data_IF_778194444737
#
_entry.id   IF_778194444737
#
_cell.length_a   1.000
_cell.length_b   1.000
_cell.length_c   1.000
_cell.angle_alpha   90.00
_cell.angle_beta   90.00
_cell.angle_gamma   90.00
#
_symmetry.space_group_name_H-M   'P 1'
#
loop_
_entity.id
_entity.type
_entity.pdbx_description
1 polymer ?
#
# COMPACT_ATOMS: atom_id res chain seq x y z
N UNK A 1 -0.39 8.73 12.91
CA UNK A 1 -0.69 7.39 13.76
C UNK A 1 -2.28 7.03 12.63
N UNK A 2 -2.14 5.84 12.38
CA UNK A 2 -2.62 4.95 11.56
C UNK A 2 -3.65 4.37 12.81
N UNK A 3 -5.33 4.68 12.70
CA UNK A 3 -6.30 4.17 13.36
C UNK A 3 -6.68 2.40 13.37
N UNK A 4 -7.01 2.04 14.34
CA UNK A 4 -7.10 0.54 14.20
C UNK A 4 -8.01 -0.47 13.16
N UNK A 5 -9.49 0.77 13.05
CA UNK A 5 -10.27 0.76 12.31
C UNK A 5 -10.11 0.83 10.47
N UNK A 6 -8.87 1.96 10.11
CA UNK A 6 -8.69 2.33 9.38
C UNK A 6 -7.14 1.09 8.74
N UNK A 7 -6.13 0.68 9.82
CA UNK A 7 -5.74 -0.90 9.60
C UNK A 7 -6.67 -1.73 9.28
N UNK A 8 -7.61 -2.90 9.97
CA UNK A 8 -8.17 -3.51 9.31
C UNK A 8 -8.74 -3.58 8.02
N UNK A 9 -9.50 -1.94 7.91
CA UNK A 9 -10.04 -1.83 6.79
C UNK A 9 -9.13 -2.07 5.27
N UNK A 10 -7.97 -1.70 5.61
CA UNK A 10 -6.79 -1.35 4.52
C UNK A 10 -6.31 -3.06 4.33
N UNK A 11 -6.18 -3.81 5.33
CA UNK A 11 -5.52 -5.36 5.07
C UNK A 11 -6.23 -6.52 4.60
N UNK A 12 -7.42 -5.91 4.37
CA UNK A 12 -8.22 -6.45 3.76
C UNK A 12 -8.36 -7.19 1.78
N UNK A 13 -8.16 -8.02 1.46
CA UNK A 13 -7.37 -8.34 -0.01
C UNK A 13 -7.41 -7.62 -1.11
N UNK A 14 -9.74 -7.59 -1.28
CA UNK A 14 -9.69 -6.54 -2.35
C UNK A 14 -9.43 -5.41 -2.00
N UNK A 15 -9.78 -4.88 -0.61
CA UNK A 15 -9.63 -3.44 -0.16
C UNK A 15 -8.17 -2.87 -0.54
N UNK A 16 -7.22 -3.64 -0.52
CA UNK A 16 -5.69 -3.34 -0.52
C UNK A 16 -5.31 -3.15 -2.08
N UNK A 17 -6.25 -3.89 -3.08
CA UNK A 17 -6.17 -4.30 -4.39
C UNK A 17 -6.37 -2.91 -4.75
N UNK A 18 -7.89 -2.58 -4.74
CA UNK A 18 -8.25 -1.28 -4.92
C UNK A 18 -7.69 0.28 -4.54
N UNK A 19 -7.34 0.24 -3.31
CA UNK A 19 -5.61 1.10 -2.79
C UNK A 19 -4.69 0.90 -3.58
N UNK A 20 -4.11 0.14 -3.76
CA UNK A 20 -2.94 0.37 -4.30
C UNK A 20 -3.37 0.33 -5.99
N UNK A 21 -4.02 0.06 -6.82
CA UNK A 21 -4.67 0.78 -8.17
C UNK A 21 -4.69 2.26 -8.11
N UNK A 22 -6.08 3.21 -7.22
CA UNK A 22 -6.18 3.65 -7.06
C UNK A 22 -4.98 5.21 -6.50
N UNK A 23 -3.72 4.05 -6.49
CA UNK A 23 -2.67 5.10 -5.97
C UNK A 23 -1.77 4.78 -7.20
N UNK A 24 -1.66 4.02 -7.68
CA UNK A 24 -0.55 3.81 -8.98
C UNK A 24 -1.10 4.38 -10.05
N UNK A 25 -2.65 4.49 -10.46
CA UNK A 25 -3.09 4.79 -11.77
C UNK A 25 -4.27 5.76 -11.82
N UNK A 26 -4.53 6.20 -10.40
CA UNK A 26 -4.97 7.61 -10.50
C UNK A 26 -6.67 7.39 -10.13
N UNK A 27 -7.38 8.77 -9.99
CA UNK A 27 -8.73 8.24 -9.77
C UNK A 27 -9.47 7.11 -10.64
N UNK A 28 -10.82 6.34 -10.41
CA UNK A 28 -11.07 5.38 -11.30
C UNK A 28 -13.04 5.58 -10.82
N UNK A 29 -13.54 4.80 -11.85
CA UNK A 29 -14.70 4.42 -11.82
C UNK A 29 -14.77 3.10 -11.25
N UNK A 30 -16.35 2.73 -10.55
CA UNK A 30 -16.68 1.76 -9.87
C UNK A 30 -16.52 0.54 -10.92
N UNK A 31 -17.32 0.92 -11.93
CA UNK A 31 -17.17 -0.17 -12.96
C UNK A 31 -15.78 -0.58 -14.00
N UNK A 32 -14.51 0.58 -14.21
CA UNK A 32 -13.33 0.42 -14.21
C UNK A 32 -12.82 -0.39 -12.79
N UNK A 33 -12.69 0.33 -11.73
CA UNK A 33 -12.18 -0.70 -10.87
C UNK A 33 -12.80 -2.36 -10.79
N UNK A 34 -13.71 -2.51 -10.52
CA UNK A 34 -14.65 -3.88 -11.09
C UNK A 34 -14.11 -4.56 -12.04
N UNK A 35 -13.71 -4.61 -13.56
CA UNK A 35 -13.03 -4.97 -14.68
C UNK A 35 -11.54 -5.49 -14.35
N UNK A 36 -10.54 -4.25 -13.77
CA UNK A 36 -9.61 -4.76 -13.89
C UNK A 36 -9.43 -5.08 -12.77
N UNK A 37 -9.67 -5.59 -11.54
CA UNK A 37 -9.88 -6.07 -10.38
C UNK A 37 -10.47 -7.83 -10.50
N UNK A 38 -11.36 -7.72 -11.63
CA UNK A 38 -11.89 -9.32 -11.92
C UNK A 38 -13.01 -9.80 -10.11
N UNK A 39 -13.59 -8.21 -10.25
CA UNK A 39 -14.43 -8.48 -9.18
C UNK A 39 -15.76 -7.70 -9.36
N UNK A 40 -16.73 -7.93 -8.58
CA UNK A 40 -18.20 -8.00 -8.43
C UNK A 40 -18.05 -6.18 -8.59
N UNK A 41 -19.43 -5.47 -9.43
CA UNK A 41 -19.60 -3.52 -9.16
C UNK A 41 -19.81 -3.87 -7.54
N UNK A 42 -20.59 -4.52 -7.17
CA UNK A 42 -21.64 -4.60 -5.76
C UNK A 42 -20.60 -5.03 -4.57
N UNK A 43 -19.78 -5.82 -4.71
CA UNK A 43 -18.40 -5.73 -4.04
C UNK A 43 -17.27 -4.68 -3.85
N UNK A 44 -17.18 -4.27 -5.31
CA UNK A 44 -15.99 -2.92 -5.21
C UNK A 44 -16.90 -1.56 -4.64
N UNK A 45 -18.18 -1.37 -5.15
CA UNK A 45 -18.93 -0.34 -3.86
C UNK A 45 -19.39 -0.49 -2.90
N UNK A 46 -19.08 -1.76 -2.12
CA UNK A 46 -19.48 -2.07 -1.03
C UNK A 46 -17.92 -1.66 -0.27
N UNK A 47 -16.90 -2.45 -0.75
CA UNK A 47 -15.44 -2.04 -0.56
C UNK A 47 -15.26 -0.02 -0.25
N UNK A 48 -15.36 0.28 -1.24
CA UNK A 48 -15.15 1.71 -1.70
C UNK A 48 -15.62 2.40 -0.32
N UNK A 49 -16.81 1.89 -0.30
CA UNK A 49 -17.80 2.93 1.36
C UNK A 49 -16.83 2.87 2.36
N UNK A 50 -16.78 1.64 2.94
CA UNK A 50 -15.82 0.72 3.96
C UNK A 50 -14.24 1.83 3.93
N UNK A 51 -14.02 1.94 2.77
CA UNK A 51 -12.52 2.79 2.76
C UNK A 51 -12.32 4.54 2.78
N UNK A 52 -14.11 4.95 2.11
CA UNK A 52 -14.44 6.09 2.52
C UNK A 52 -14.32 6.39 4.05
N UNK A 53 -15.25 5.83 4.94
CA UNK A 53 -15.29 6.12 6.17
C UNK A 53 -14.24 6.28 7.09
N UNK A 54 -12.85 5.44 6.84
CA UNK A 54 -11.76 5.66 7.32
C UNK A 54 -10.68 6.60 6.36
N UNK A 55 -11.18 6.97 5.42
CA UNK A 55 -10.62 8.44 4.97
C UNK A 55 -9.27 7.93 4.01
N UNK A 56 -9.09 6.56 3.78
CA UNK A 56 -8.44 5.70 2.71
C UNK A 56 -8.71 6.02 1.20
N UNK A 57 -9.59 6.45 0.65
CA UNK A 57 -10.37 6.65 -0.46
C UNK A 57 -11.54 7.78 -0.47
N UNK A 58 -11.60 8.80 -1.57
CA UNK A 58 -12.73 9.68 -1.45
C UNK A 58 -13.29 10.20 -2.54
N UNK A 59 -14.24 10.18 -2.80
CA UNK A 59 -15.07 10.55 -3.76
C UNK A 59 -14.46 12.13 -4.61
N UNK A 60 -14.44 11.79 -5.78
CA UNK A 60 -14.06 12.78 -7.05
C UNK A 60 -14.95 13.22 -8.25
N UNK A 61 -16.33 13.91 -7.64
CA UNK A 61 -17.08 14.39 -8.61
C UNK A 61 -16.77 15.04 -9.52
N UNK A 62 -16.31 15.89 -9.24
CA UNK A 62 -15.43 16.88 -10.68
C UNK A 62 -15.13 15.93 -11.49
N UNK A 63 -14.84 14.98 -11.50
CA UNK A 63 -14.41 14.51 -12.87
C UNK A 63 -15.35 13.53 -13.31
N UNK A 64 -17.20 13.78 -12.86
CA UNK A 64 -18.35 13.04 -13.26
C UNK A 64 -18.50 14.14 -14.71
N UNK A 65 -18.64 13.51 -15.93
CA UNK A 65 -19.14 14.77 -16.58
C UNK A 65 -21.10 14.49 -16.99
N UNK A 66 -21.62 13.27 -16.19
CA UNK A 66 -22.58 12.74 -16.36
C UNK A 66 -23.48 13.26 -14.80
N UNK A 67 -22.97 13.43 -13.77
CA UNK A 67 -23.44 13.42 -12.62
C UNK A 67 -23.65 12.42 -11.94
N UNK A 68 -23.84 10.84 -12.75
CA UNK A 68 -24.30 9.68 -12.45
C UNK A 68 -23.07 8.48 -11.94
N UNK A 69 -21.90 8.58 -12.78
CA UNK A 69 -20.98 8.04 -12.46
C UNK A 69 -19.98 8.08 -11.31
N UNK A 70 -19.96 7.53 -10.40
CA UNK A 70 -19.38 8.02 -8.50
C UNK A 70 -17.91 7.54 -9.23
N UNK A 71 -17.00 8.20 -9.06
CA UNK A 71 -15.16 8.27 -9.02
C UNK A 71 -14.79 8.49 -7.79
N UNK A 72 -13.79 8.28 -8.10
CA UNK A 72 -12.91 7.45 -6.79
C UNK A 72 -11.35 7.81 -6.60
N UNK A 73 -10.86 8.49 -5.60
CA UNK A 73 -9.79 8.52 -5.79
C UNK A 73 -8.56 7.90 -4.09
N UNK A 74 -7.49 7.47 -4.30
CA UNK A 74 -6.97 7.13 -3.00
C UNK A 74 -6.98 9.10 -2.67
N UNK A 75 -6.70 8.86 -1.46
CA UNK A 75 -6.34 9.92 -0.13
C UNK A 75 -5.21 9.94 0.70
N UNK A 76 -5.33 8.38 0.87
CA UNK A 76 -3.87 7.86 1.94
C UNK A 76 -3.28 7.10 0.61
N UNK A 77 -2.21 7.32 0.83
CA UNK A 77 -0.79 6.25 -0.66
C UNK A 77 0.14 5.63 0.47
N UNK A 78 0.31 5.64 1.98
CA UNK A 78 1.39 5.17 2.61
C UNK A 78 0.39 5.04 3.74
N UNK A 79 1.09 3.61 4.12
CA UNK A 79 0.69 3.54 6.17
C UNK A 79 1.78 2.68 6.26
N UNK A 80 2.59 3.38 7.58
CA UNK A 80 3.51 2.78 9.16
C UNK A 80 2.39 2.48 9.95
N UNK A 81 2.45 1.49 10.99
CA UNK A 81 2.11 1.25 12.19
C UNK A 81 3.14 0.43 13.01
N UNK A 82 3.38 0.47 14.24
CA UNK A 82 3.85 -0.84 15.03
C UNK A 82 2.32 -1.44 15.96
N UNK A 83 2.88 -2.79 16.02
CA UNK A 83 1.07 -3.70 16.98
C UNK A 83 1.13 -3.02 18.27
N UNK A 84 2.60 -2.14 18.93
CA UNK A 84 2.09 -1.91 20.34
C UNK A 84 1.84 -0.44 20.06
N UNK A 85 1.22 0.05 18.85
CA UNK A 85 0.52 1.53 19.14
C UNK A 85 -0.65 1.47 19.39
N UNK A 86 -1.22 0.07 19.46
CA UNK A 86 -2.96 -0.56 20.04
C UNK A 86 -2.63 -1.57 21.43
N UNK A 87 -1.65 -1.10 22.44
CA UNK A 87 -1.72 -1.84 23.46
C UNK A 87 -2.73 -1.39 24.48
N UNK A 88 -2.74 -0.12 24.49
CA UNK A 88 -3.92 -0.01 25.47
C UNK A 88 -5.36 -0.34 25.54
N UNK A 89 -5.68 -1.23 24.30
CA UNK A 89 -7.07 -2.22 24.15
C UNK A 89 -6.24 -3.27 23.81
N UNK A 90 -6.71 -4.66 24.66
CA UNK A 90 -6.28 -5.94 24.02
C UNK A 90 -6.74 -6.54 22.75
N UNK A 91 -8.05 -5.99 22.54
CA UNK A 91 -8.97 -6.34 21.11
C UNK A 91 -7.84 -5.73 20.00
N UNK A 92 -7.98 -4.77 20.19
CA UNK A 92 -7.36 -3.81 18.81
C UNK A 92 -5.84 -4.08 18.72
N UNK A 93 -5.19 -4.54 19.98
CA UNK A 93 -3.72 -5.34 19.99
C UNK A 93 -3.84 -6.50 18.96
N UNK A 94 -4.80 -7.50 19.66
CA UNK A 94 -5.20 -9.25 18.63
C UNK A 94 -5.64 -8.47 17.06
N UNK A 95 -6.86 -7.68 16.54
CA UNK A 95 -6.76 -7.30 15.47
C UNK A 95 -5.50 -6.64 14.61
N UNK A 96 -4.70 -5.62 15.27
CA UNK A 96 -3.04 -5.17 14.98
C UNK A 96 -2.63 -6.58 14.23
N UNK A 97 -2.07 -7.05 15.47
CA UNK A 97 -1.66 -8.53 15.11
C UNK A 97 -1.78 -9.26 13.52
N UNK A 98 -3.22 -9.37 13.92
CA UNK A 98 -4.07 -9.97 12.33
C UNK A 98 -3.60 -9.11 11.12
N UNK A 99 -3.74 -8.22 11.10
CA UNK A 99 -3.49 -6.85 10.39
C UNK A 99 -2.19 -7.66 9.79
N UNK A 100 -1.08 -7.36 10.17
CA UNK A 100 0.14 -6.94 10.54
C UNK A 100 0.51 -8.45 9.80
N UNK A 101 0.01 -9.38 10.38
CA UNK A 101 0.41 -10.80 9.54
C UNK A 101 0.60 -11.06 8.00
N UNK A 102 -1.31 -10.78 7.71
CA UNK A 102 -1.95 -10.60 6.61
C UNK A 102 -0.69 -9.60 5.62
N UNK A 103 -0.26 -8.73 6.41
CA UNK A 103 0.54 -7.75 5.49
C UNK A 103 1.68 -8.47 5.22
N UNK A 104 2.24 -9.34 6.21
CA UNK A 104 3.86 -9.54 5.71
C UNK A 104 3.45 -10.87 4.76
N UNK A 105 2.18 -11.82 4.82
CA UNK A 105 1.65 -12.67 3.77
C UNK A 105 1.83 -11.64 2.08
N UNK A 106 0.89 -10.99 2.19
CA UNK A 106 1.37 -10.45 1.06
C UNK A 106 2.28 -9.96 0.61
N UNK A 107 3.52 -9.65 1.41
CA UNK A 107 4.50 -8.89 1.30
C UNK A 107 5.33 -9.81 0.29
N UNK A 108 5.25 -11.12 1.07
CA UNK A 108 5.85 -12.62 0.41
C UNK A 108 5.64 -13.01 -1.02
N UNK A 109 3.96 -13.01 -0.87
CA UNK A 109 3.71 -13.11 -2.44
C UNK A 109 4.27 -12.24 -2.98
N UNK A 110 4.26 -10.74 -3.06
CA UNK A 110 4.43 -9.57 -4.03
C UNK A 110 5.89 -10.06 -4.37
N UNK A 111 6.68 -10.50 -3.35
CA UNK A 111 8.03 -10.78 -3.78
C UNK A 111 8.28 -12.22 -4.65
N UNK A 112 7.53 -13.04 -3.86
CA UNK A 112 7.88 -14.37 -5.09
C UNK A 112 7.06 -14.03 -6.36
N UNK A 113 6.05 -13.10 -7.03
CA UNK A 113 5.36 -13.14 -7.79
C UNK A 113 6.11 -12.52 -8.88
N UNK A 114 7.20 -11.64 -8.24
CA UNK A 114 8.57 -11.25 -8.81
C UNK A 114 9.45 -11.84 -9.63
N UNK A 115 9.88 -12.69 -8.17
CA UNK A 115 10.90 -14.16 -8.35
C UNK A 115 10.39 -14.96 -9.70
N UNK A 116 9.16 -15.42 -9.81
CA UNK A 116 8.86 -16.10 -10.86
C UNK A 116 8.88 -15.48 -12.42
N UNK A 117 8.31 -14.02 -12.46
CA UNK A 117 8.72 -13.34 -13.63
C UNK A 117 9.88 -12.16 -14.36
N UNK A 118 11.14 -12.64 -13.11
CA UNK A 118 12.34 -11.59 -13.13
C UNK A 118 13.10 -12.04 -14.09
N UNK A 119 13.04 -13.45 -14.75
CA UNK A 119 13.80 -13.87 -15.41
C UNK A 119 13.32 -13.39 -17.34
N UNK A 120 11.75 -12.88 -17.30
CA UNK A 120 11.34 -12.40 -18.24
C UNK A 120 10.75 -10.80 -18.45
N UNK A 121 11.71 -10.44 -17.54
CA UNK A 121 11.59 -8.87 -17.43
C UNK A 121 12.53 -8.16 -18.43
N UNK A 122 12.14 -7.28 -18.53
CA UNK A 122 12.94 -5.77 -19.67
C UNK A 122 14.79 -6.30 -18.59
N UNK A 123 15.73 -5.78 -19.51
CA UNK A 123 16.89 -5.59 -18.88
C UNK A 123 17.19 -4.84 -17.66
N UNK A 124 16.65 -3.61 -18.26
CA UNK A 124 16.74 -2.22 -17.67
C UNK A 124 16.10 -2.31 -16.03
N UNK A 125 14.65 -3.40 -16.23
CA UNK A 125 13.97 -3.72 -14.84
C UNK A 125 15.16 -5.10 -13.87
N UNK A 126 15.73 -5.69 -14.35
CA UNK A 126 16.61 -6.63 -13.80
C UNK A 126 17.65 -6.36 -13.28
N UNK A 127 18.62 -5.29 -13.86
CA UNK A 127 19.31 -4.33 -13.42
C UNK A 127 19.06 -3.47 -12.06
N UNK A 128 18.02 -2.64 -12.69
CA UNK A 128 17.15 -1.69 -11.39
C UNK A 128 16.69 -2.57 -10.43
N UNK A 129 16.04 -3.84 -10.36
CA UNK A 129 16.09 -4.39 -9.27
C UNK A 129 16.82 -5.00 -8.18
N UNK A 130 16.61 -4.74 -7.06
CA UNK A 130 17.80 -4.81 -5.86
C UNK A 130 16.91 -5.94 -4.79
N UNK A 131 18.18 -6.58 -3.86
CA UNK A 131 17.54 -7.35 -2.94
C UNK A 131 18.66 -6.46 -1.99
N UNK A 132 18.58 -6.38 -1.01
CA UNK A 132 19.52 -5.73 0.28
C UNK A 132 19.37 -6.19 1.91
N UNK A 133 20.16 -6.27 2.24
CA UNK A 133 20.19 -7.13 3.84
C UNK A 133 21.03 -6.12 4.42
N UNK A 134 20.72 -5.53 5.65
CA UNK A 134 21.46 -4.97 6.46
C UNK A 134 21.84 -5.26 8.24
N UNK A 135 22.41 -5.66 8.46
CA UNK A 135 22.91 -6.12 10.34
C UNK A 135 23.64 -4.86 10.33
N UNK A 136 23.06 -4.57 12.24
CA UNK A 136 23.69 -3.60 12.35
C UNK A 136 23.42 -3.54 14.32
N UNK A 137 23.56 -2.63 14.88
CA UNK A 137 23.15 -3.05 16.47
C UNK A 137 22.41 -1.45 16.64
N UNK A 138 21.61 -1.17 17.19
CA UNK A 138 20.51 0.04 17.21
C UNK A 138 19.64 0.12 18.67
N UNK A 139 19.25 0.85 19.19
CA UNK A 139 18.32 0.93 20.33
C UNK A 139 17.20 1.08 19.84
N UNK A 140 15.85 0.92 20.46
CA UNK A 140 14.26 1.25 20.07
C UNK A 140 14.23 2.59 19.37
N UNK A 141 14.83 3.68 19.98
CA UNK A 141 14.82 4.70 19.03
C UNK A 141 15.64 4.90 18.13
N UNK A 142 16.79 4.23 17.75
CA UNK A 142 17.79 4.38 16.51
C UNK A 142 16.80 3.88 15.58
N UNK A 143 15.98 2.44 16.25
CA UNK A 143 15.29 1.55 15.04
C UNK A 143 13.87 2.33 14.62
N UNK A 144 13.65 3.09 15.18
CA UNK A 144 12.16 3.96 15.13
C UNK A 144 12.67 5.39 14.06
N UNK A 145 13.87 5.69 14.50
CA UNK A 145 14.46 6.68 13.62
C UNK A 145 14.73 6.26 11.90
N UNK A 146 15.04 4.61 12.06
CA UNK A 146 15.12 4.27 10.79
C UNK A 146 14.32 3.97 9.94
N UNK A 147 12.99 3.55 10.68
CA UNK A 147 11.79 3.53 9.76
C UNK A 147 11.52 4.77 9.31
N UNK A 148 11.70 6.16 10.56
CA UNK A 148 11.18 7.38 10.12
C UNK A 148 12.15 8.01 8.53
N UNK A 149 13.34 7.23 8.53
CA UNK A 149 14.00 7.68 7.69
C UNK A 149 13.82 7.10 6.08
N UNK A 150 13.26 6.14 6.24
CA UNK A 150 13.25 5.20 5.49
C UNK A 150 11.77 5.99 4.30
N UNK A 151 10.77 6.10 5.50
CA UNK A 151 9.32 6.48 5.08
C UNK A 151 9.78 8.02 4.74
N UNK A 152 10.22 8.59 4.94
CA UNK A 152 10.76 10.04 4.44
C UNK A 152 11.88 10.07 2.89
N UNK A 153 11.95 8.83 2.64
CA UNK A 153 13.03 8.76 1.40
C UNK A 153 12.32 8.24 0.44
N UNK A 154 11.20 7.91 0.80
CA UNK A 154 10.19 6.76 -0.22
C UNK A 154 9.85 8.29 -0.76
N UNK A 155 8.82 9.32 0.35
CA UNK A 155 7.76 10.21 0.19
C UNK A 155 8.71 11.11 -0.76
N UNK A 156 10.12 11.70 -0.13
CA UNK A 156 10.92 12.02 -1.60
C UNK A 156 10.66 12.05 -2.45
N UNK A 157 11.64 10.80 -3.10
CA UNK A 157 11.53 9.87 -4.02
C UNK A 157 10.32 10.20 -5.09
N UNK A 158 9.18 9.54 -4.50
CA UNK A 158 8.00 10.01 -5.21
C UNK A 158 7.58 11.12 -5.09
N UNK A 159 8.03 12.21 -4.58
CA UNK A 159 7.62 13.71 -5.12
C UNK A 159 8.36 13.98 -5.99
N UNK A 160 9.81 13.78 -6.13
CA UNK A 160 10.56 14.05 -7.69
C UNK A 160 10.22 13.58 -8.72
N UNK A 161 9.23 12.61 -8.73
CA UNK A 161 9.48 12.31 -10.16
C UNK A 161 7.87 12.97 -10.53
N UNK A 162 8.62 13.51 -12.14
CA UNK A 162 7.75 14.16 -12.96
C UNK A 162 6.94 13.05 -13.73
N UNK A 163 5.97 12.86 -13.39
CA UNK A 163 4.79 12.41 -14.17
C UNK A 163 4.11 13.09 -15.17
N UNK A 164 4.86 13.69 -15.63
CA UNK A 164 4.29 14.41 -17.23
C UNK A 164 5.22 14.54 -18.41
N UNK A 165 7.10 14.23 -17.69
CA UNK A 165 7.95 13.89 -18.57
C UNK A 165 7.97 13.03 -20.20
N UNK A 166 6.40 12.46 -19.98
CA UNK A 166 6.17 11.18 -21.08
C UNK A 166 7.01 9.69 -20.90
N UNK A 167 7.87 9.47 -19.98
CA UNK A 167 8.60 8.36 -19.70
C UNK A 167 7.43 7.33 -19.66
N UNK A 168 7.79 6.21 -19.74
CA UNK A 168 6.80 5.03 -19.55
C UNK A 168 7.75 4.25 -17.82
N UNK A 169 6.43 4.18 -17.01
CA UNK A 169 6.58 3.59 -15.62
C UNK A 169 6.00 2.47 -15.74
N UNK A 170 6.74 1.95 -14.94
CA UNK A 170 5.92 0.29 -14.32
C UNK A 170 5.75 0.67 -12.48
N UNK A 171 4.75 0.08 -12.24
CA UNK A 171 4.91 0.13 -10.52
C UNK A 171 5.58 -0.65 -10.04
N UNK A 172 6.25 -0.05 -9.09
CA UNK A 172 7.27 -0.59 -8.33
C UNK A 172 6.91 -0.69 -6.67
N UNK A 173 6.77 -1.65 -6.42
CA UNK A 173 6.63 -2.25 -4.93
C UNK A 173 7.89 -2.12 -4.08
N UNK A 174 8.09 -1.67 -2.84
CA UNK A 174 8.81 -1.64 -2.26
C UNK A 174 7.98 -2.07 -0.31
N UNK A 175 8.93 -2.38 0.07
CA UNK A 175 8.46 -3.17 1.62
C UNK A 175 10.04 -3.03 2.24
N UNK A 176 9.53 -2.68 3.79
CA UNK A 176 10.54 -3.09 4.99
C UNK A 176 10.56 -3.47 6.30
N UNK A 177 11.14 -4.08 6.49
CA UNK A 177 10.51 -4.33 8.01
C UNK A 177 11.90 -4.43 8.63
N UNK A 178 11.82 -3.63 9.95
CA UNK A 178 13.29 -3.78 11.37
C UNK A 178 12.79 -4.28 12.12
N UNK A 179 13.61 -5.27 12.41
CA UNK A 179 13.16 -6.03 13.83
C UNK A 179 14.99 -6.35 14.36
N UNK A 180 14.47 -6.81 15.30
CA UNK A 180 15.58 -7.72 16.34
C UNK A 180 16.24 -8.81 15.74
N UNK A 181 17.42 -9.13 15.40
CA UNK A 181 17.32 -10.37 14.35
C UNK A 181 18.49 -11.09 15.41
N UNK A 182 18.81 -12.42 15.20
CA UNK A 182 19.81 -13.14 15.72
C UNK A 182 20.54 -13.43 15.31
N UNK A 183 22.05 -13.78 14.71
CA UNK A 183 22.69 -14.90 14.01
C UNK A 183 22.25 -16.38 13.33
#
# INVERSE_FOLDING_TARGET
MVSIDTLVAVHHPVRRRIVDRLVLDGPAQVGTLARELDEQIGSISHHLRILERVEVVVRAPELSTDGRTSWWRASTTSFSWAVDDFADRPADQHRARVADRLNAERHFTKLADWKRREAAAPEAWRRAAYSTDSLGRATAVELEELMRRLVRTVAEWKADIDLDDGQEREPVFMFSHGFPSRP
#
